data_IF_011821394204
#
_entry.id   IF_011821394204
#
_cell.length_a   1.000
_cell.length_b   1.000
_cell.length_c   1.000
_cell.angle_alpha   90.00
_cell.angle_beta   90.00
_cell.angle_gamma   90.00
#
_symmetry.space_group_name_H-M   'P 1'
#
loop_
_entity.id
_entity.type
_entity.pdbx_description
1 polymer ?
#
# COMPACT_ATOMS: atom_id res chain seq x y z
N UNK A 1 -10.37 8.82 0.05
CA UNK A 1 -10.37 8.23 -1.02
C UNK A 1 -11.65 7.75 -1.15
N UNK A 2 -13.09 8.28 -2.19
CA UNK A 2 -14.00 7.65 -2.62
C UNK A 2 -14.29 7.24 -4.19
N UNK A 3 -14.27 5.88 -4.31
CA UNK A 3 -14.77 5.20 -5.55
C UNK A 3 -15.61 5.89 -6.09
N UNK A 4 -15.07 6.69 -7.90
CA UNK A 4 -15.79 7.55 -8.57
C UNK A 4 -17.10 6.45 -9.15
N UNK A 5 -16.88 5.00 -9.01
CA UNK A 5 -17.83 3.77 -9.40
C UNK A 5 -18.51 3.53 -8.16
N UNK A 6 -19.59 3.16 -8.07
CA UNK A 6 -19.75 2.19 -6.62
C UNK A 6 -19.09 1.26 -7.09
N UNK A 7 -18.83 0.72 -5.79
CA UNK A 7 -18.51 -0.84 -5.21
C UNK A 7 -19.34 -1.67 -5.40
N UNK A 8 -19.33 -3.10 -6.74
CA UNK A 8 -20.46 -4.09 -6.34
C UNK A 8 -19.72 -5.36 -5.81
N UNK A 9 -20.35 -5.99 -5.32
CA UNK A 9 -20.24 -7.46 -4.84
C UNK A 9 -20.41 -8.37 -5.63
N UNK A 10 -19.38 -9.34 -5.44
CA UNK A 10 -19.09 -10.33 -5.92
C UNK A 10 -18.47 -12.13 -5.00
N UNK A 11 -18.96 -13.23 -5.67
CA UNK A 11 -17.72 -14.33 -4.82
C UNK A 11 -16.76 -13.95 -5.77
N UNK A 12 -15.64 -14.55 -5.09
CA UNK A 12 -14.55 -15.26 -5.39
C UNK A 12 -14.14 -16.62 -5.95
N UNK A 13 -14.07 -16.91 -6.96
CA UNK A 13 -13.65 -18.76 -8.05
C UNK A 13 -12.47 -18.79 -7.70
N UNK A 14 -11.48 -17.80 -8.21
CA UNK A 14 -10.66 -18.02 -8.22
C UNK A 14 -9.65 -16.68 -8.79
N UNK A 15 -8.63 -16.60 -8.43
CA UNK A 15 -7.33 -15.84 -9.33
C UNK A 15 -6.38 -16.24 -9.74
N UNK A 16 -6.18 -15.82 -10.78
CA UNK A 16 -5.27 -16.79 -12.09
C UNK A 16 -4.25 -15.82 -13.18
N UNK A 17 -3.10 -16.10 -13.39
CA UNK A 17 -2.55 -15.57 -14.56
C UNK A 17 -2.14 -14.16 -13.45
N UNK A 18 -1.70 -14.03 -12.48
CA UNK A 18 -1.71 -12.58 -11.49
C UNK A 18 -2.86 -11.64 -12.00
N UNK A 19 -3.24 -11.29 -12.84
CA UNK A 19 -4.21 -10.29 -13.39
C UNK A 19 -5.37 -10.55 -13.69
N UNK A 20 -5.64 -11.77 -13.52
CA UNK A 20 -7.37 -11.87 -13.68
C UNK A 20 -7.82 -13.16 -12.59
N UNK A 21 -9.14 -12.51 -12.26
CA UNK A 21 -10.01 -13.03 -11.33
C UNK A 21 -11.16 -13.51 -11.98
N UNK A 22 -11.65 -14.91 -11.57
CA UNK A 22 -13.02 -14.93 -12.06
C UNK A 22 -13.87 -15.05 -10.85
N UNK A 23 -15.15 -14.47 -11.18
CA UNK A 23 -16.02 -14.31 -9.45
C UNK A 23 -17.59 -14.51 -10.28
N UNK A 24 -18.49 -15.08 -9.52
CA UNK A 24 -19.82 -15.34 -9.54
C UNK A 24 -20.63 -14.24 -8.90
N UNK A 25 -21.23 -13.83 -9.91
CA UNK A 25 -22.40 -12.40 -9.09
C UNK A 25 -23.61 -13.05 -8.18
N UNK A 26 -24.47 -12.46 -7.50
CA UNK A 26 -25.60 -12.79 -6.69
C UNK A 26 -26.53 -13.82 -7.48
N UNK A 27 -26.97 -13.11 -9.06
CA UNK A 27 -27.52 -13.44 -9.66
C UNK A 27 -27.15 -15.12 -10.56
N UNK A 28 -25.93 -15.49 -9.93
CA UNK A 28 -25.37 -17.34 -10.56
C UNK A 28 -24.14 -16.27 -11.71
N UNK A 29 -24.38 -15.69 -12.16
CA UNK A 29 -23.65 -15.70 -13.53
C UNK A 29 -22.51 -15.34 -13.41
N UNK A 30 -21.19 -15.93 -13.76
CA UNK A 30 -19.76 -15.71 -14.02
C UNK A 30 -19.02 -15.12 -14.68
N UNK A 31 -18.21 -14.01 -14.48
CA UNK A 31 -17.15 -13.21 -15.29
C UNK A 31 -16.30 -13.25 -14.85
N UNK A 32 -15.23 -12.33 -15.51
CA UNK A 32 -13.89 -12.57 -15.50
C UNK A 32 -13.15 -10.68 -14.87
N UNK A 33 -12.80 -10.51 -13.88
CA UNK A 33 -12.28 -9.49 -12.98
C UNK A 33 -10.74 -9.36 -13.78
N UNK A 34 -10.34 -7.79 -13.65
CA UNK A 34 -9.03 -7.69 -13.79
C UNK A 34 -8.70 -7.14 -12.34
N UNK A 35 -7.88 -8.35 -11.98
CA UNK A 35 -6.81 -7.89 -10.82
C UNK A 35 -5.43 -7.13 -10.75
N UNK A 36 -5.73 -5.83 -10.17
CA UNK A 36 -4.42 -4.92 -10.56
C UNK A 36 -3.29 -5.27 -9.57
N UNK A 37 -3.48 -6.23 -8.71
CA UNK A 37 -1.96 -6.89 -7.74
C UNK A 37 -1.20 -7.62 -8.42
N UNK A 38 0.15 -7.40 -8.86
CA UNK A 38 0.90 -8.48 -9.57
C UNK A 38 1.65 -9.14 -8.40
N UNK A 39 1.42 -9.02 -7.10
CA UNK A 39 2.30 -9.74 -5.97
C UNK A 39 1.50 -10.51 -5.96
N UNK A 40 2.14 -11.49 -5.02
CA UNK A 40 1.43 -12.66 -4.10
C UNK A 40 -0.19 -12.88 -4.27
N UNK A 41 -0.02 -11.67 -3.41
CA UNK A 41 -1.00 -11.45 -2.76
C UNK A 41 -1.42 -13.10 -1.39
N UNK A 42 -0.56 -13.55 -1.23
CA UNK A 42 -0.72 -14.19 -0.06
C UNK A 42 -1.49 -13.87 1.36
N UNK A 43 -2.25 -15.06 1.33
CA UNK A 43 -3.91 -14.60 2.60
C UNK A 43 -4.68 -13.99 1.71
N UNK A 44 -4.68 -13.55 0.57
CA UNK A 44 -6.09 -12.39 0.32
C UNK A 44 -6.82 -12.93 -0.97
N UNK A 45 -6.76 -14.05 -1.41
CA UNK A 45 -7.48 -14.57 -2.48
C UNK A 45 -8.14 -16.21 -2.00
N UNK A 46 -8.72 -16.41 -1.20
CA UNK A 46 -9.63 -17.44 -0.70
C UNK A 46 -10.63 -17.82 -1.39
N UNK A 47 -10.96 -18.98 -2.42
CA UNK A 47 -11.91 -19.50 -2.83
C UNK A 47 -13.39 -19.41 -2.16
N UNK A 48 -14.43 -18.93 -2.87
CA UNK A 48 -15.72 -18.73 -1.70
C UNK A 48 -15.85 -17.27 -1.18
N UNK A 49 -14.62 -16.22 -1.13
CA UNK A 49 -14.54 -15.10 -0.17
C UNK A 49 -15.30 -13.82 -1.16
N UNK A 50 -15.51 -12.91 -0.12
CA UNK A 50 -16.98 -11.80 -0.58
C UNK A 50 -15.85 -11.30 -0.92
N UNK A 51 -15.79 -10.42 -2.41
CA UNK A 51 -15.16 -9.13 -3.01
C UNK A 51 -15.87 -7.95 -3.36
N UNK A 52 -15.47 -7.03 -3.51
CA UNK A 52 -15.91 -5.98 -4.14
C UNK A 52 -14.90 -5.47 -5.21
N UNK A 53 -15.60 -4.82 -6.40
CA UNK A 53 -15.31 -4.15 -7.55
C UNK A 53 -15.48 -3.35 -8.30
N UNK A 54 -15.02 -2.41 -8.92
CA UNK A 54 -15.48 -1.26 -9.68
C UNK A 54 -15.89 -1.26 -11.35
N UNK A 55 -16.89 -1.14 -11.65
CA UNK A 55 -16.92 -1.27 -12.87
C UNK A 55 -16.24 0.13 -14.15
N UNK A 56 -15.69 -0.08 -14.94
CA UNK A 56 -15.23 1.46 -15.96
C UNK A 56 -15.90 1.46 -16.86
N UNK A 57 -16.71 2.78 -17.66
CA UNK A 57 -17.08 2.84 -18.60
C UNK A 57 -16.56 2.70 -19.85
N UNK A 58 -15.21 2.72 -19.77
CA UNK A 58 -14.00 3.01 -20.90
C UNK A 58 -14.21 1.67 -21.87
N UNK A 59 -14.76 2.09 -23.10
CA UNK A 59 -15.21 1.05 -24.26
C UNK A 59 -13.76 0.27 -24.33
N UNK A 60 -12.58 0.86 -24.38
CA UNK A 60 -11.13 -0.06 -25.09
C UNK A 60 -10.90 -0.65 -23.64
N UNK A 61 -11.37 -1.02 -22.75
CA UNK A 61 -10.86 -1.69 -21.49
C UNK A 61 -11.12 -3.36 -22.16
N UNK A 62 -10.21 -4.44 -22.28
CA UNK A 62 -11.00 -5.02 -22.54
C UNK A 62 -11.22 -6.24 -21.13
N UNK A 63 -10.91 -5.60 -19.94
CA UNK A 63 -11.68 -6.25 -18.72
C UNK A 63 -12.13 -4.92 -18.27
N UNK A 64 -13.83 -4.66 -17.93
CA UNK A 64 -14.15 -2.92 -17.41
C UNK A 64 -14.69 -3.18 -15.98
N UNK A 65 -14.59 -4.77 -15.60
CA UNK A 65 -14.06 -4.76 -14.16
C UNK A 65 -13.21 -5.02 -13.31
N UNK A 66 -12.46 -3.67 -12.15
CA UNK A 66 -11.61 -4.51 -11.28
C UNK A 66 -11.89 -4.38 -10.20
N UNK A 67 -11.04 -5.38 -10.00
CA UNK A 67 -10.77 -5.83 -8.51
C UNK A 67 -10.53 -4.80 -7.64
N UNK A 68 -10.99 -4.55 -6.33
CA UNK A 68 -10.68 -3.60 -5.20
C UNK A 68 -10.58 -4.34 -3.93
N UNK A 69 -11.44 -5.02 -3.66
CA UNK A 69 -11.27 -5.18 -2.54
C UNK A 69 -12.00 -6.91 -2.18
N UNK A 70 -11.21 -7.88 -0.81
CA UNK A 70 -11.85 -8.51 -0.02
C UNK A 70 -12.09 -8.72 1.06
N UNK A 71 -12.96 -9.36 1.64
CA UNK A 71 -13.34 -10.17 2.76
C UNK A 71 -12.19 -11.81 3.07
N UNK A 72 -11.84 -11.56 4.15
CA UNK A 72 -11.11 -12.96 4.71
C UNK A 72 -12.01 -13.48 5.35
N UNK A 73 -11.88 -14.74 5.46
CA UNK A 73 -12.69 -15.79 6.31
C UNK A 73 -12.82 -15.26 7.82
N UNK A 74 -12.19 -14.14 8.56
CA UNK A 74 -12.51 -14.03 9.60
C UNK A 74 -13.38 -12.45 9.91
N UNK A 75 -13.78 -12.07 8.38
CA UNK A 75 -14.72 -10.57 8.38
C UNK A 75 -13.68 -9.52 8.21
N UNK A 76 -12.58 -9.97 7.87
CA UNK A 76 -12.08 -7.71 7.75
C UNK A 76 -11.69 -7.96 6.77
N UNK A 77 -11.92 -7.10 6.15
CA UNK A 77 -11.58 -6.70 4.54
C UNK A 77 -10.07 -5.54 4.25
N UNK A 78 -9.63 -6.25 3.00
CA UNK A 78 -8.30 -6.13 2.92
C UNK A 78 -8.59 -5.81 1.32
N UNK A 79 -7.88 -4.39 0.92
CA UNK A 79 -7.34 -3.62 0.07
C UNK A 79 -6.49 -3.89 -0.92
N UNK A 80 -6.92 -4.98 -2.16
CA UNK A 80 -5.96 -5.91 -2.90
C UNK A 80 -5.78 -5.09 -3.86
N UNK A 81 -5.75 -3.81 -4.28
CA UNK A 81 -5.34 -2.79 -5.05
C UNK A 81 -4.59 -2.27 -4.83
N UNK A 82 -2.94 -2.16 -4.58
CA UNK A 82 -2.32 -2.00 -3.94
C UNK A 82 -1.64 -0.41 -4.75
N UNK A 83 -1.94 0.25 -5.99
CA UNK A 83 -1.51 1.28 -6.68
C UNK A 83 -2.54 2.52 -5.83
N UNK A 84 -3.89 2.12 -5.19
CA UNK A 84 -4.32 2.65 -4.20
C UNK A 84 -3.24 3.23 -3.14
N UNK A 85 -2.42 2.93 -2.44
CA UNK A 85 -1.83 3.04 -1.45
C UNK A 85 -0.96 4.25 -1.52
N UNK A 86 -0.93 5.03 -2.53
CA UNK A 86 -0.43 6.02 -2.81
C UNK A 86 -1.52 7.28 -3.26
N UNK A 87 -2.64 6.91 -3.61
CA UNK A 87 -3.81 7.94 -3.35
C UNK A 87 -4.00 8.16 -2.28
N UNK A 88 -4.28 6.96 -1.00
CA UNK A 88 -4.46 7.14 0.57
C UNK A 88 -3.60 7.89 1.27
N UNK A 89 -2.63 7.67 0.91
CA UNK A 89 -1.28 8.54 1.39
C UNK A 89 -1.17 10.02 1.01
N UNK A 90 -1.43 10.46 -0.15
CA UNK A 90 -1.08 11.54 -1.32
C UNK A 90 -2.64 12.21 -0.13
N UNK A 91 -3.90 11.50 0.11
CA UNK A 91 -4.92 12.50 0.29
C UNK A 91 -4.59 12.80 1.98
N UNK A 92 -4.14 11.67 2.41
CA UNK A 92 -3.82 12.09 3.87
C UNK A 92 -2.46 12.95 4.21
N UNK A 93 -1.57 13.09 3.30
CA UNK A 93 -1.11 14.34 3.34
C UNK A 93 -1.25 15.74 3.35
N UNK A 94 -2.58 15.98 2.68
CA UNK A 94 -2.98 17.18 1.58
C UNK A 94 -4.03 17.40 3.27
N UNK A 95 -4.54 16.64 3.49
CA UNK A 95 -5.35 16.62 5.27
C UNK A 95 -4.21 16.56 6.45
N UNK A 96 -2.99 16.95 6.15
CA UNK A 96 -2.30 16.51 7.34
C UNK A 96 -2.56 15.86 8.42
N UNK A 97 -3.28 14.41 7.72
CA UNK A 97 -3.55 13.28 8.92
C UNK A 97 -2.23 11.88 8.91
N UNK A 98 -1.42 12.40 8.79
CA UNK A 98 0.27 11.97 9.10
C UNK A 98 0.86 12.61 9.61
N UNK A 99 0.59 12.42 11.61
CA UNK A 99 1.29 13.48 12.19
C UNK A 99 2.91 13.78 11.94
N UNK A 100 3.11 12.86 12.08
CA UNK A 100 5.28 12.55 11.57
C UNK A 100 5.46 13.49 10.20
N UNK A 101 4.18 13.58 9.50
CA UNK A 101 5.18 14.67 8.16
C UNK A 101 3.74 16.26 7.87
N UNK A 102 3.28 16.36 8.59
CA UNK A 102 3.09 17.53 9.52
C UNK A 102 4.29 19.06 8.88
N UNK A 103 4.05 20.06 8.84
CA UNK A 103 5.04 20.88 8.18
C UNK A 103 5.58 20.73 7.70
N UNK A 104 5.26 19.94 6.12
CA UNK A 104 5.62 20.33 5.09
C UNK A 104 4.61 21.58 4.37
N UNK A 105 4.68 22.07 2.84
CA UNK A 105 3.37 22.85 2.35
C UNK A 105 2.98 22.00 0.71
N UNK A 106 4.06 21.25 0.38
CA UNK A 106 3.85 20.67 -0.60
C UNK A 106 4.61 19.29 -0.94
N UNK A 107 4.00 18.43 -1.62
CA UNK A 107 4.56 17.22 -1.90
C UNK A 107 4.44 17.07 -3.76
N UNK A 108 5.38 16.19 -3.91
CA UNK A 108 5.78 15.80 -5.81
C UNK A 108 5.53 14.44 -5.53
N UNK A 109 4.78 13.70 -6.66
CA UNK A 109 4.57 12.11 -6.50
C UNK A 109 5.84 12.11 -8.11
N UNK A 110 6.21 10.76 -7.69
CA UNK A 110 6.94 10.13 -8.65
C UNK A 110 8.63 10.68 -9.07
N UNK A 111 9.10 11.55 -8.16
CA UNK A 111 10.00 12.02 -8.40
C UNK A 111 11.88 11.12 -9.00
N UNK A 112 12.04 11.25 -9.65
CA UNK A 112 13.76 10.38 -10.01
C UNK A 112 14.42 10.77 -8.79
N UNK A 113 15.19 10.22 -8.03
CA UNK A 113 15.78 10.55 -6.90
C UNK A 113 17.07 9.13 -7.22
N UNK A 114 17.61 9.28 -6.42
CA UNK A 114 19.26 8.51 -6.20
C UNK A 114 20.24 7.98 -7.44
N UNK A 115 21.24 7.35 -7.11
CA UNK A 115 21.94 7.25 -8.35
C UNK A 115 21.48 6.03 -9.38
N UNK A 116 20.75 5.24 -8.76
CA UNK A 116 19.98 4.51 -9.77
C UNK A 116 18.71 4.81 -10.53
N UNK A 117 18.37 5.65 -10.21
CA UNK A 117 17.00 6.40 -11.51
C UNK A 117 15.62 5.61 -9.98
N UNK A 118 15.71 5.14 -9.33
CA UNK A 118 14.26 5.33 -8.89
C UNK A 118 13.81 6.15 -8.75
N UNK A 119 12.36 6.13 -8.46
CA UNK A 119 11.39 7.14 -8.06
C UNK A 119 10.93 6.84 -7.03
N UNK A 120 10.65 7.96 -6.08
CA UNK A 120 9.91 7.99 -4.74
C UNK A 120 9.05 8.23 -5.26
N UNK A 121 7.82 7.40 -3.87
CA UNK A 121 5.97 8.33 -4.53
C UNK A 121 5.95 9.33 -3.68
N UNK A 122 6.72 10.08 -2.98
CA UNK A 122 6.43 11.06 -2.43
C UNK A 122 7.80 12.31 -2.05
N UNK A 123 8.24 13.27 -2.80
CA UNK A 123 9.16 14.17 -2.36
C UNK A 123 8.54 15.54 -1.53
N UNK A 124 8.35 15.81 -0.55
CA UNK A 124 7.99 16.62 0.64
C UNK A 124 9.12 18.12 0.72
N UNK A 125 8.42 18.86 0.40
CA UNK A 125 9.04 19.95 0.54
C UNK A 125 7.92 21.21 1.46
N UNK A 126 9.20 22.13 1.75
CA UNK A 126 8.52 23.41 2.36
C UNK A 126 8.55 24.57 1.39
N UNK A 127 7.56 25.70 1.92
CA UNK A 127 7.63 27.13 0.88
C UNK A 127 9.29 27.84 1.79
N UNK A 128 9.37 28.39 0.76
CA UNK A 128 10.68 29.45 0.83
C UNK A 128 9.86 30.27 2.62
N UNK A 129 11.11 29.79 3.60
CA UNK A 129 12.03 30.83 4.11
C UNK A 129 12.15 30.19 5.66
N UNK A 130 11.95 28.35 5.69
CA UNK A 130 12.75 28.12 7.02
C UNK A 130 14.11 26.97 6.05
N UNK A 131 15.39 27.38 5.70
CA UNK A 131 16.15 26.69 5.38
C UNK A 131 16.54 25.60 6.54
N UNK A 132 16.12 25.41 7.61
CA UNK A 132 16.13 24.55 8.53
C UNK A 132 15.50 22.99 8.59
N UNK A 133 14.46 23.04 7.72
CA UNK A 133 13.99 21.64 7.23
C UNK A 133 14.41 20.97 6.26
N UNK A 134 14.69 19.70 6.52
CA UNK A 134 15.04 18.99 5.19
C UNK A 134 13.83 18.89 4.28
N UNK A 135 14.26 18.53 2.74
CA UNK A 135 13.10 17.59 1.67
C UNK A 135 13.08 16.49 2.40
N UNK A 136 11.46 15.50 2.25
CA UNK A 136 11.47 14.58 2.78
C UNK A 136 11.39 13.23 1.96
N UNK A 137 11.85 12.29 1.77
CA UNK A 137 11.61 11.38 0.98
C UNK A 137 10.52 10.20 0.76
N UNK A 138 9.36 10.27 0.75
CA UNK A 138 8.36 9.13 0.98
C UNK A 138 8.24 8.12 0.59
N UNK A 139 8.51 6.80 0.93
CA UNK A 139 8.62 5.30 -0.07
C UNK A 139 7.18 4.84 0.69
N UNK A 140 6.22 4.90 -0.32
CA UNK A 140 5.15 3.70 0.28
C UNK A 140 5.03 2.44 -0.06
N UNK A 141 4.72 1.84 1.10
CA UNK A 141 4.49 0.17 0.50
C UNK A 141 3.17 -0.17 0.87
N UNK A 142 2.29 -0.73 0.23
CA UNK A 142 1.08 -1.70 0.66
C UNK A 142 1.43 -2.68 0.86
N UNK A 143 0.87 -3.07 2.34
CA UNK A 143 1.21 -4.15 3.08
C UNK A 143 -0.68 -4.74 3.30
N UNK A 144 -0.12 -6.01 3.26
CA UNK A 144 -1.77 -6.86 3.21
C UNK A 144 -1.47 -8.08 3.73
N UNK A 145 -0.56 -8.58 4.42
CA UNK A 145 -0.12 -10.25 4.72
C UNK A 145 -0.46 -9.80 6.15
N UNK A 146 -1.69 -10.60 6.67
CA UNK A 146 -1.61 -10.42 8.04
C UNK A 146 -1.05 -12.21 8.28
N UNK A 147 -0.42 -11.92 10.00
CA UNK A 147 -0.03 -13.34 9.88
C UNK A 147 -0.87 -13.66 11.58
N UNK A 148 -0.60 -14.05 12.80
CA UNK A 148 -1.08 -14.85 14.04
C UNK A 148 -1.07 -13.49 14.55
N UNK A 149 -2.26 -13.28 15.53
CA UNK A 149 -2.28 -12.25 16.53
C UNK A 149 -2.60 -10.76 16.03
N UNK A 150 -2.99 -10.67 14.96
CA UNK A 150 -3.18 -9.29 14.43
C UNK A 150 -1.71 -8.57 13.98
N UNK A 151 -0.13 -9.13 13.78
CA UNK A 151 0.33 -8.96 13.27
C UNK A 151 0.65 -8.96 11.55
N UNK A 152 1.16 -7.69 10.93
CA UNK A 152 0.90 -7.37 9.38
C UNK A 152 2.56 -7.65 9.80
N UNK A 153 2.93 -8.42 8.36
CA UNK A 153 4.30 -8.38 8.00
C UNK A 153 4.31 -7.86 6.22
N UNK A 154 5.88 -7.23 6.13
CA UNK A 154 5.95 -6.87 4.56
C UNK A 154 7.42 -7.53 4.64
N UNK A 155 7.83 -8.08 3.32
CA UNK A 155 6.87 -8.15 2.02
C UNK A 155 6.49 -9.42 2.12
N UNK A 156 5.53 -9.90 1.13
CA UNK A 156 4.37 -11.10 0.85
C UNK A 156 5.45 -12.45 0.19
N UNK A 157 6.46 -11.75 -0.81
CA UNK A 157 7.18 -12.48 -1.50
C UNK A 157 8.72 -11.94 -1.57
N UNK A 158 9.89 -12.41 -1.78
CA UNK A 158 11.57 -11.99 -1.90
C UNK A 158 11.38 -10.60 -2.86
N UNK A 159 11.92 -9.15 -2.68
CA UNK A 159 11.77 -7.89 -3.05
C UNK A 159 12.53 -7.21 -3.46
N UNK A 160 13.45 -7.80 -4.42
CA UNK A 160 14.79 -7.17 -4.60
C UNK A 160 14.62 -5.38 -5.19
N UNK A 161 13.39 -5.16 -5.60
CA UNK A 161 12.84 -3.86 -5.97
C UNK A 161 12.74 -3.02 -4.39
N UNK A 162 12.53 -3.74 -3.63
CA UNK A 162 11.84 -3.17 -2.13
C UNK A 162 13.48 -2.73 -1.21
N UNK A 163 13.96 -4.12 -1.69
CA UNK A 163 16.01 -3.59 -1.35
C UNK A 163 16.52 -2.60 -1.94
N UNK A 164 16.54 -2.56 -3.34
CA UNK A 164 17.42 -1.53 -3.35
C UNK A 164 16.62 -0.25 -3.26
N UNK A 165 15.49 -0.05 -3.41
CA UNK A 165 15.13 1.41 -3.10
C UNK A 165 15.34 1.90 -1.46
N UNK A 166 15.39 0.64 -0.38
CA UNK A 166 15.84 0.95 0.46
C UNK A 166 17.46 1.11 0.76
N UNK A 167 18.33 0.39 0.02
CA UNK A 167 19.60 1.48 -0.07
C UNK A 167 19.51 3.01 -0.72
N UNK A 168 18.55 3.08 -1.46
CA UNK A 168 18.67 4.85 -2.00
C UNK A 168 17.80 5.64 -0.87
N UNK A 169 16.91 5.16 -0.27
CA UNK A 169 16.70 6.03 0.73
C UNK A 169 18.02 6.30 1.90
N UNK A 170 18.60 5.33 2.20
CA UNK A 170 19.85 4.98 2.76
C UNK A 170 20.78 6.24 2.58
N UNK A 171 21.23 6.00 1.65
CA UNK A 171 22.25 7.18 0.40
C UNK A 171 21.86 8.42 0.78
N UNK A 172 20.46 9.09 0.44
CA UNK A 172 19.77 10.34 0.91
C UNK A 172 19.49 10.77 2.34
N UNK A 173 19.33 10.06 3.49
CA UNK A 173 19.71 10.38 4.50
C UNK A 173 21.09 10.51 4.65
N UNK A 174 21.93 9.70 4.54
CA UNK A 174 23.59 9.81 4.30
C UNK A 174 23.51 11.11 3.76
N UNK A 175 23.05 11.87 2.67
CA UNK A 175 23.25 13.19 1.97
C UNK A 175 22.77 14.53 2.91
N UNK A 176 22.17 14.38 4.08
CA UNK A 176 21.23 14.76 5.08
C UNK A 176 19.33 15.31 4.27
N UNK A 177 19.01 14.35 3.59
CA UNK A 177 17.41 14.21 3.41
C UNK A 177 17.12 13.82 4.58
N UNK A 178 15.88 13.73 4.85
CA UNK A 178 14.98 13.17 5.82
C UNK A 178 14.58 11.87 4.88
N UNK A 179 14.14 10.69 5.20
CA UNK A 179 13.41 9.50 4.50
C UNK A 179 12.71 8.58 5.33
N UNK A 180 11.40 8.56 4.99
CA UNK A 180 10.17 7.72 5.26
C UNK A 180 10.16 6.74 4.97
N UNK A 181 9.84 5.15 5.22
CA UNK A 181 9.25 3.97 4.82
C UNK A 181 7.51 4.03 5.25
N UNK A 182 6.82 4.30 4.57
CA UNK A 182 5.23 4.33 5.44
C UNK A 182 4.78 3.28 4.62
N UNK A 183 4.67 2.47 5.79
CA UNK A 183 3.46 0.94 5.18
C UNK A 183 1.85 1.25 5.47
N UNK A 184 1.50 1.53 3.94
CA UNK A 184 0.01 2.01 4.34
C UNK A 184 -0.65 0.00 4.31
N UNK A 185 -1.45 -0.12 5.63
CA UNK A 185 -1.93 -1.24 5.98
C UNK A 185 -3.26 -1.21 5.65
N UNK A 186 -3.17 -2.34 4.36
CA UNK A 186 -4.86 -2.35 3.57
C UNK A 186 -5.23 -3.59 3.84
N UNK A 187 -5.26 -3.89 5.26
CA UNK A 187 -5.99 -4.88 5.94
C UNK A 187 -6.42 -4.73 7.39
N UNK A 188 -7.68 -4.48 7.41
CA UNK A 188 -8.72 -4.65 8.95
C UNK A 188 -8.07 -4.94 9.86
N UNK A 189 -8.20 -6.37 9.51
CA UNK A 189 -7.36 -6.90 11.00
C UNK A 189 -6.04 -7.09 11.42
N UNK A 190 -5.22 -5.86 10.61
CA UNK A 190 -3.67 -5.57 11.16
C UNK A 190 -3.72 -4.79 12.74
N UNK A 191 -3.05 -5.00 13.37
CA UNK A 191 -3.06 -4.08 14.48
C UNK A 191 -1.68 -3.76 14.71
N UNK A 192 -0.65 -4.36 13.85
CA UNK A 192 0.89 -3.88 14.25
C UNK A 192 1.88 -4.41 13.03
N UNK A 193 2.87 -4.16 12.98
CA UNK A 193 3.68 -4.49 11.53
C UNK A 193 4.88 -4.79 12.00
N UNK A 194 5.42 -5.56 11.39
CA UNK A 194 7.10 -6.08 11.38
C UNK A 194 7.35 -6.21 10.02
N UNK A 195 8.54 -6.79 9.95
CA UNK A 195 9.20 -7.22 8.82
C UNK A 195 8.77 -8.82 8.49
N UNK A 196 8.51 -9.41 7.40
CA UNK A 196 9.24 -10.74 7.07
C UNK A 196 10.13 -11.18 6.77
N UNK A 197 11.38 -11.54 7.75
CA UNK A 197 12.43 -11.82 8.19
C UNK A 197 12.93 -13.50 7.44
N UNK A 198 11.86 -14.10 7.28
CA UNK A 198 11.57 -15.83 7.27
C UNK A 198 11.16 -15.65 5.42
N UNK A 199 11.12 -14.51 5.18
CA UNK A 199 10.66 -14.40 3.32
C UNK A 199 11.45 -13.88 2.67
N UNK A 200 12.06 -12.46 3.25
CA UNK A 200 13.28 -11.75 2.57
C UNK A 200 13.81 -11.55 3.82
N UNK A 201 14.93 -12.21 4.24
CA UNK A 201 15.73 -12.17 4.74
C UNK A 201 17.20 -10.65 4.73
N UNK A 202 17.18 -10.76 3.35
CA UNK A 202 18.05 -9.81 2.93
C UNK A 202 17.27 -7.63 2.55
N UNK A 203 15.96 -7.90 2.76
CA UNK A 203 15.12 -6.83 3.07
C UNK A 203 15.54 -6.52 4.21
N UNK A 204 15.00 -7.36 5.41
CA UNK A 204 15.12 -7.14 6.93
C UNK A 204 16.59 -6.76 7.25
N UNK A 205 17.58 -7.12 6.88
CA UNK A 205 18.62 -6.90 7.27
C UNK A 205 18.89 -5.34 6.63
N UNK A 206 18.04 -4.86 4.97
CA UNK A 206 18.89 -3.79 4.79
C UNK A 206 17.99 -3.05 5.64
N UNK A 207 16.60 -3.05 6.29
CA UNK A 207 15.52 -1.68 6.64
C UNK A 207 16.29 -1.83 8.02
N UNK A 208 16.58 -2.91 8.76
CA UNK A 208 17.39 -2.91 10.36
C UNK A 208 18.85 -1.78 9.79
N UNK A 209 19.37 -1.76 9.09
CA UNK A 209 20.61 -1.03 8.55
C UNK A 209 20.17 0.63 8.11
N UNK A 210 19.26 0.72 7.21
CA UNK A 210 18.42 1.62 7.21
C UNK A 210 17.97 2.69 8.34
N UNK A 211 17.46 2.38 9.22
CA UNK A 211 16.62 2.72 10.30
C UNK A 211 17.94 3.06 11.34
N UNK A 212 19.19 2.53 11.13
CA UNK A 212 20.25 3.00 11.75
C UNK A 212 20.93 4.11 11.68
N UNK A 213 20.82 4.12 10.44
CA UNK A 213 21.35 5.25 9.24
C UNK A 213 20.13 6.39 9.26
N UNK A 214 19.28 6.35 10.10
CA UNK A 214 18.47 7.50 10.29
C UNK A 214 16.60 7.70 9.31
N UNK A 215 16.16 6.14 8.35
CA UNK A 215 15.68 6.20 7.62
C UNK A 215 14.38 5.77 8.92
N UNK A 216 13.38 6.85 8.69
CA UNK A 216 11.72 6.34 9.15
C UNK A 216 11.30 5.62 9.00
N UNK A 217 10.45 4.93 9.78
CA UNK A 217 9.43 3.53 9.53
C UNK A 217 8.06 4.16 10.45
N UNK A 218 7.02 4.36 9.73
CA UNK A 218 5.61 4.36 10.05
C UNK A 218 4.78 3.10 9.05
N UNK A 219 3.89 2.97 10.24
CA UNK A 219 2.78 2.17 9.32
C UNK A 219 1.40 2.93 10.04
N UNK A 220 0.48 2.88 8.59
CA UNK A 220 -0.77 3.53 9.46
C UNK A 220 -1.61 2.67 8.48
N UNK A 221 -2.79 2.48 9.43
CA UNK A 221 -4.17 1.56 9.07
C UNK A 221 -4.92 2.35 7.52
N UNK A 222 -5.68 1.92 7.29
CA UNK A 222 -6.85 2.03 6.50
C UNK A 222 -7.96 1.97 6.77
N UNK A 223 -8.99 2.56 7.19
CA UNK A 223 -10.34 2.51 6.97
C UNK A 223 -11.00 2.17 6.07
N UNK A 224 -11.95 1.12 5.82
CA UNK A 224 -12.53 0.88 4.44
C UNK A 224 -14.46 0.15 4.81
N UNK A 225 -14.60 1.43 4.23
CA UNK A 225 -15.91 1.29 4.13
C UNK A 225 -16.90 0.94 2.55
N UNK A 226 -17.13 -0.34 2.62
CA UNK A 226 -17.57 -1.06 0.90
C UNK A 226 -19.07 -0.07 0.89
N UNK A 227 -20.12 0.08 2.29
CA UNK A 227 -21.32 1.12 1.66
C UNK A 227 -21.39 2.08 1.26
N UNK A 228 -19.92 2.72 1.69
CA UNK A 228 -19.65 4.15 1.55
C UNK A 228 -19.30 4.56 0.21
N UNK A 229 -18.36 3.35 -0.36
CA UNK A 229 -17.44 3.54 -1.40
C UNK A 229 -16.61 3.85 -1.10
N UNK A 230 -15.81 3.92 0.13
CA UNK A 230 -14.86 5.05 0.51
C UNK A 230 -13.81 3.69 1.41
N UNK A 231 -12.68 4.57 0.91
CA UNK A 231 -11.58 3.99 1.68
C UNK A 231 -10.55 5.29 2.47
N UNK A 232 -10.07 5.39 3.69
CA UNK A 232 -8.82 6.63 4.24
C UNK A 232 -8.10 5.97 5.15
N UNK A 233 -7.17 6.22 5.02
CA UNK A 233 -5.98 6.57 5.99
C UNK A 233 -6.45 6.27 7.27
N UNK A 234 -6.07 5.76 8.48
CA UNK A 234 -6.33 5.27 9.95
C UNK A 234 -5.98 5.86 10.64
N UNK A 235 -5.43 5.12 12.10
CA UNK A 235 -4.69 5.36 12.99
C UNK A 235 -2.98 4.94 12.48
N UNK A 236 -2.29 5.11 13.42
CA UNK A 236 -0.92 5.26 13.01
C UNK A 236 -0.94 3.25 13.88
N UNK A 237 -0.53 2.84 13.32
CA UNK A 237 -0.06 1.67 13.53
C UNK A 237 1.72 0.99 14.38
N UNK A 238 1.99 0.51 16.07
CA UNK A 238 3.25 0.01 16.03
C UNK A 238 3.95 -0.61 15.03
N UNK A 239 5.03 -0.13 14.54
CA UNK A 239 5.97 -0.74 14.29
C UNK A 239 7.38 -1.32 15.32
N UNK A 240 7.55 -2.92 15.14
CA UNK A 240 8.51 -3.40 15.59
C UNK A 240 9.49 -4.44 14.50
N UNK A 241 10.35 -3.48 14.91
CA UNK A 241 11.61 -4.13 13.60
C UNK A 241 12.51 -5.03 14.57
#
# INVERSE_FOLDING_TARGET
>A
MVFEHPLQEAILLRRYKRFLADVRRPDGSEFTLHCPNTGAMTHCQGEGWRVWYTESHNPKRKYACTWQLVEDADGCLIGINSALANTLVGEALDRSEIAELVGYSSHCREVTYGEQNSRIDFLLTQADRDETRRECLVEVKSLTLKVQNGLGVFPDAVTTRGQKHLQELTTEVKRGKRAVLLFCVQHTGIERVSVAREIDAEYARLLEAAVKEGVEVLAYGVSIDPAKNALSLAASLPVEL
#
